data_IF_255063649169
#
_entry.id   IF_255063649169
#
_cell.length_a   1.000
_cell.length_b   1.000
_cell.length_c   1.000
_cell.angle_alpha   90.00
_cell.angle_beta   90.00
_cell.angle_gamma   90.00
#
_symmetry.space_group_name_H-M   'P 1'
#
loop_
_entity.id
_entity.type
_entity.pdbx_description
1 polymer ?
#
# COMPACT_ATOMS: atom_id res chain seq x y z
N UNK A 1 10.91 -40.26 25.18
CA UNK A 1 10.42 -39.51 24.20
C UNK A 1 9.26 -38.57 24.86
N UNK A 2 8.57 -39.09 25.01
CA UNK A 2 6.86 -38.75 25.46
C UNK A 2 7.06 -37.50 26.19
N UNK A 3 8.15 -37.66 27.50
CA UNK A 3 7.70 -36.38 28.31
C UNK A 3 8.81 -35.14 28.08
N UNK A 4 9.67 -35.24 26.84
CA UNK A 4 10.41 -34.00 26.11
C UNK A 4 9.36 -33.06 25.98
N UNK A 5 9.53 -31.49 27.02
CA UNK A 5 8.82 -30.09 26.95
C UNK A 5 9.60 -29.64 25.33
N UNK A 6 9.01 -29.63 24.73
CA UNK A 6 9.18 -28.80 23.40
C UNK A 6 8.73 -26.90 23.67
N UNK A 7 9.60 -25.82 23.69
CA UNK A 7 9.05 -24.61 23.92
C UNK A 7 8.97 -24.34 22.66
N UNK A 8 7.45 -23.83 22.75
CA UNK A 8 7.15 -23.06 21.12
C UNK A 8 7.63 -22.05 20.67
N UNK A 9 8.60 -22.17 19.35
CA UNK A 9 9.32 -20.83 18.70
C UNK A 9 8.41 -19.69 18.30
N UNK A 10 8.08 -18.66 19.13
CA UNK A 10 7.25 -17.89 18.88
C UNK A 10 7.98 -16.21 18.29
N UNK A 11 7.13 -15.54 17.15
CA UNK A 11 8.10 -14.81 16.90
C UNK A 11 7.05 -13.09 16.75
N UNK A 12 7.32 -12.69 17.68
CA UNK A 12 6.40 -11.18 17.64
C UNK A 12 7.10 -9.92 17.05
N UNK A 13 5.95 -9.09 16.15
CA UNK A 13 6.06 -7.83 15.39
C UNK A 13 5.70 -6.88 16.39
N UNK A 14 5.98 -5.39 16.51
CA UNK A 14 5.11 -4.31 17.29
C UNK A 14 4.79 -2.95 16.54
N UNK A 15 3.49 -3.09 16.25
CA UNK A 15 3.47 -1.81 15.28
C UNK A 15 3.16 -0.86 16.11
N UNK A 16 3.78 0.68 15.46
CA UNK A 16 3.32 1.46 16.50
C UNK A 16 3.03 2.66 15.59
N UNK A 17 1.35 3.62 16.65
CA UNK A 17 0.62 4.45 15.25
C UNK A 17 1.82 5.72 14.97
N UNK A 18 1.92 5.96 13.83
CA UNK A 18 2.83 6.69 13.19
C UNK A 18 2.05 7.58 12.05
N UNK A 19 1.03 7.44 12.15
CA UNK A 19 0.26 8.68 10.99
C UNK A 19 -1.07 9.27 12.39
N UNK A 20 -0.66 10.56 12.14
CA UNK A 20 -2.09 12.25 13.10
C UNK A 20 -2.10 12.73 12.24
N UNK A 21 -2.94 12.80 10.97
CA UNK A 21 -3.13 14.15 10.23
C UNK A 21 -4.82 14.77 10.73
N UNK A 22 -4.36 15.98 10.54
CA UNK A 22 -5.89 16.60 10.69
C UNK A 22 -6.29 17.29 9.28
N UNK A 23 -7.64 17.23 8.89
CA UNK A 23 -7.88 17.99 7.52
C UNK A 23 -9.23 19.20 8.25
N UNK A 24 -8.78 20.38 7.91
CA UNK A 24 -9.38 21.59 8.16
C UNK A 24 -10.02 22.07 6.97
N UNK A 25 -11.29 22.75 7.19
CA UNK A 25 -12.22 23.48 6.18
C UNK A 25 -12.93 24.61 6.91
N UNK A 26 -12.76 25.46 6.67
CA UNK A 26 -13.56 27.24 7.56
C UNK A 26 -14.70 27.16 6.08
N UNK A 27 -16.19 27.16 7.12
CA UNK A 27 -17.14 27.65 6.23
C UNK A 27 -17.51 28.85 6.92
N UNK A 28 -17.49 30.20 6.17
CA UNK A 28 -17.66 31.51 6.12
C UNK A 28 -19.20 31.41 6.27
N UNK A 29 -19.88 32.65 7.17
CA UNK A 29 -21.27 32.93 6.66
C UNK A 29 -21.54 33.29 5.58
N UNK A 30 -20.71 34.10 4.89
CA UNK A 30 -20.43 35.00 3.26
C UNK A 30 -21.21 33.80 2.16
N UNK A 31 -19.57 32.33 2.50
CA UNK A 31 -19.74 31.40 1.96
C UNK A 31 -21.48 30.73 1.87
N UNK A 32 -21.90 30.75 3.03
CA UNK A 32 -22.87 30.07 3.21
C UNK A 32 -24.25 30.56 2.46
N UNK A 33 -24.22 32.33 2.23
CA UNK A 33 -25.06 33.38 2.55
C UNK A 33 -24.77 32.95 1.02
N UNK A 34 -24.10 33.01 0.51
CA UNK A 34 -24.14 32.85 -1.46
C UNK A 34 -24.33 31.46 -2.01
N UNK A 35 -24.37 30.19 -1.23
CA UNK A 35 -24.98 29.18 -1.12
C UNK A 35 -26.65 28.86 -1.34
N UNK A 36 -27.26 29.60 -0.33
CA UNK A 36 -28.27 29.91 0.22
C UNK A 36 -29.31 30.22 -0.89
N UNK A 37 -28.84 30.13 -2.11
CA UNK A 37 -29.92 30.40 -3.55
C UNK A 37 -31.12 29.37 -3.54
N UNK A 38 -30.85 28.43 -3.25
CA UNK A 38 -32.26 27.35 -3.43
C UNK A 38 -31.56 26.06 -2.48
N UNK A 39 -32.28 25.32 -1.70
CA UNK A 39 -31.73 24.18 -0.53
C UNK A 39 -31.14 23.63 -0.78
N UNK A 40 -31.27 22.61 -2.32
CA UNK A 40 -30.43 21.70 -2.88
C UNK A 40 -29.19 22.28 -3.14
N UNK A 41 -28.61 23.49 -3.10
CA UNK A 41 -27.25 24.23 -3.66
C UNK A 41 -26.71 24.29 -2.44
N UNK A 42 -27.25 24.40 -1.43
CA UNK A 42 -27.20 24.88 -0.24
C UNK A 42 -26.44 23.18 0.13
N UNK A 43 -27.02 22.13 0.73
CA UNK A 43 -26.91 20.67 0.71
C UNK A 43 -25.72 20.39 -0.30
N UNK A 44 -25.60 20.71 -1.24
CA UNK A 44 -24.20 20.30 -2.43
C UNK A 44 -23.46 20.75 -2.00
N UNK A 45 -22.72 22.06 -1.56
CA UNK A 45 -21.70 23.02 -0.90
C UNK A 45 -21.77 22.16 0.67
N UNK A 46 -22.30 22.06 1.11
CA UNK A 46 -21.70 21.02 2.67
C UNK A 46 -20.93 20.06 2.49
N UNK A 47 -21.91 19.12 1.42
CA UNK A 47 -21.27 18.08 1.47
C UNK A 47 -20.03 18.19 0.48
N UNK A 48 -19.71 19.03 -0.26
CA UNK A 48 -18.62 19.10 -1.30
C UNK A 48 -18.04 19.34 -0.43
N UNK A 49 -18.03 20.24 0.19
CA UNK A 49 -16.79 20.39 1.41
C UNK A 49 -16.76 19.37 2.31
N UNK A 50 -17.24 17.82 2.71
CA UNK A 50 -16.93 17.35 3.13
C UNK A 50 -16.80 16.46 2.75
N UNK A 51 -16.60 16.13 1.79
CA UNK A 51 -16.07 15.41 0.71
C UNK A 51 -14.59 15.28 0.23
N UNK A 52 -14.31 16.74 0.38
CA UNK A 52 -13.15 17.16 -0.02
C UNK A 52 -12.36 17.05 1.39
N UNK A 53 -12.69 16.85 2.71
CA UNK A 53 -11.83 16.69 3.57
C UNK A 53 -11.71 15.45 3.87
N UNK A 54 -12.23 13.99 2.92
CA UNK A 54 -11.93 12.49 2.74
C UNK A 54 -11.22 12.13 1.93
N UNK A 55 -11.86 12.85 0.56
CA UNK A 55 -10.63 12.77 -0.43
C UNK A 55 -9.59 13.36 -0.26
N UNK A 56 -9.11 14.28 0.52
CA UNK A 56 -7.48 14.86 1.01
C UNK A 56 -6.89 13.48 1.83
N UNK A 57 -7.71 12.70 2.86
CA UNK A 57 -7.52 11.83 3.68
C UNK A 57 -6.99 10.50 2.33
N UNK A 58 -7.41 9.59 1.65
CA UNK A 58 -7.73 9.42 0.60
C UNK A 58 -6.07 9.26 -0.11
N UNK A 59 -5.98 10.57 -0.87
CA UNK A 59 -5.17 11.22 -1.02
C UNK A 59 -3.55 11.08 -0.89
N UNK A 60 -3.64 11.19 0.72
CA UNK A 60 -2.56 10.76 1.80
C UNK A 60 -2.12 9.98 2.16
N UNK A 61 -3.58 8.62 2.24
CA UNK A 61 -3.03 7.01 2.22
C UNK A 61 -2.59 6.48 1.16
N UNK A 62 -3.04 7.15 0.06
CA UNK A 62 -2.19 6.55 -1.18
C UNK A 62 -0.84 6.71 -1.04
N UNK A 63 -0.39 7.98 -0.55
CA UNK A 63 1.27 8.66 -0.52
C UNK A 63 1.40 8.01 0.50
N UNK A 64 1.35 7.71 1.24
CA UNK A 64 1.97 7.13 2.71
C UNK A 64 2.09 5.79 2.40
N UNK A 65 1.47 4.96 1.68
CA UNK A 65 1.63 3.89 1.06
C UNK A 65 2.40 2.99 0.48
N UNK A 66 2.71 4.58 -0.90
CA UNK A 66 3.80 4.52 -1.81
C UNK A 66 5.28 4.52 -1.11
N UNK A 67 5.09 5.68 -0.14
CA UNK A 67 6.28 5.76 0.78
C UNK A 67 6.80 4.74 1.76
N UNK A 68 5.75 3.91 2.45
CA UNK A 68 5.86 2.79 3.23
C UNK A 68 6.96 1.74 2.15
N UNK A 69 6.69 1.56 0.58
CA UNK A 69 6.95 0.43 0.03
C UNK A 69 8.57 1.35 -0.52
N UNK A 70 8.95 2.76 -0.88
CA UNK A 70 9.63 2.96 -1.16
C UNK A 70 11.08 3.28 0.53
N UNK A 71 10.12 3.16 1.55
CA UNK A 71 11.18 3.11 2.50
C UNK A 71 11.18 1.82 3.00
N UNK A 72 10.66 0.51 2.72
CA UNK A 72 11.15 -0.52 2.81
C UNK A 72 12.16 -0.95 1.85
N UNK A 73 12.57 -0.34 0.42
CA UNK A 73 13.34 -0.92 -0.28
C UNK A 73 14.55 -0.30 0.57
N UNK A 74 14.43 1.36 0.72
CA UNK A 74 15.35 2.03 0.81
C UNK A 74 16.56 1.63 2.59
N UNK A 75 15.84 1.36 3.18
CA UNK A 75 15.99 0.54 4.56
C UNK A 75 16.50 -0.61 4.23
N UNK A 76 16.52 -1.41 3.05
CA UNK A 76 16.93 -3.01 2.98
C UNK A 76 15.97 -3.65 4.07
N UNK A 77 14.60 -3.17 3.65
CA UNK A 77 13.51 -4.46 4.14
C UNK A 77 12.59 -4.93 3.39
N UNK A 78 13.19 -5.12 2.50
CA UNK A 78 12.34 -5.80 1.53
C UNK A 78 13.56 -6.81 0.54
N UNK A 79 13.18 -8.04 0.28
CA UNK A 79 13.98 -8.72 -0.58
C UNK A 79 14.06 -7.92 -1.59
N UNK A 80 15.57 -7.94 -3.00
CA UNK A 80 15.63 -7.02 -4.03
C UNK A 80 15.75 -7.86 -4.77
N UNK A 81 15.54 -8.48 -6.25
CA UNK A 81 15.68 -8.94 -7.23
C UNK A 81 16.32 -8.10 -8.41
N UNK A 82 16.87 -7.78 -9.03
CA UNK A 82 17.56 -7.22 -10.39
C UNK A 82 17.21 -7.22 -11.19
N UNK A 83 16.36 -6.74 -12.21
CA UNK A 83 15.84 -6.45 -13.19
C UNK A 83 16.54 -5.70 -14.30
N UNK A 84 16.46 -5.37 -16.00
CA UNK A 84 16.57 -4.76 -16.46
C UNK A 84 15.47 -3.56 -16.67
N UNK A 85 16.00 -2.16 -16.66
CA UNK A 85 14.42 -1.13 -16.94
C UNK A 85 13.39 -1.80 -18.23
N UNK A 86 12.55 -1.71 -17.91
CA UNK A 86 11.31 -1.84 -18.70
C UNK A 86 10.95 -0.66 -19.76
N UNK A 87 11.43 -0.70 -20.52
CA UNK A 87 11.45 -0.32 -22.06
C UNK A 87 11.25 -0.37 -23.18
N UNK A 88 11.24 -1.19 -23.62
CA UNK A 88 10.64 -2.21 -25.08
C UNK A 88 9.89 -4.03 -25.05
N UNK A 89 9.54 -4.15 -25.69
CA UNK A 89 8.23 -5.64 -25.77
C UNK A 89 9.90 -6.56 -25.21
N UNK A 90 11.36 -6.39 -25.47
CA UNK A 90 12.19 -7.69 -24.84
C UNK A 90 12.15 -7.74 -23.83
N UNK A 91 12.58 -6.62 -22.98
CA UNK A 91 12.85 -6.36 -21.72
C UNK A 91 11.54 -6.61 -21.00
N UNK A 92 10.18 -6.05 -21.16
CA UNK A 92 8.88 -6.29 -20.98
C UNK A 92 8.92 -7.97 -20.80
N UNK A 93 9.09 -9.10 -21.52
CA UNK A 93 9.10 -10.50 -21.60
C UNK A 93 10.29 -11.37 -20.58
N UNK A 94 11.06 -10.59 -20.68
CA UNK A 94 12.07 -10.55 -19.34
C UNK A 94 11.61 -10.51 -18.25
N UNK A 95 11.27 -9.24 -17.68
CA UNK A 95 10.39 -8.88 -16.78
C UNK A 95 9.26 -9.63 -16.35
N UNK A 96 8.20 -10.05 -16.81
CA UNK A 96 7.38 -10.61 -16.53
C UNK A 96 7.67 -12.59 -15.98
N UNK A 97 8.61 -13.01 -17.02
CA UNK A 97 9.23 -14.26 -17.03
C UNK A 97 10.02 -14.42 -15.84
N UNK A 98 10.66 -13.35 -15.20
CA UNK A 98 11.02 -13.07 -13.76
C UNK A 98 10.23 -13.07 -12.79
N UNK A 99 8.77 -12.05 -13.17
CA UNK A 99 8.26 -11.91 -11.88
C UNK A 99 7.10 -13.54 -11.75
N UNK A 100 6.99 -14.00 -12.88
CA UNK A 100 6.50 -15.89 -12.65
C UNK A 100 7.49 -16.48 -12.54
N UNK A 101 8.44 -16.39 -12.58
CA UNK A 101 9.59 -17.30 -11.46
C UNK A 101 9.23 -16.93 -9.95
N UNK A 102 8.90 -16.05 -9.96
CA UNK A 102 9.10 -15.17 -8.33
C UNK A 102 7.71 -15.72 -7.61
N UNK A 103 6.46 -15.25 -8.43
CA UNK A 103 5.40 -15.80 -7.59
C UNK A 103 5.02 -17.70 -7.94
N UNK A 104 5.83 -18.28 -8.87
CA UNK A 104 5.85 -19.71 -8.75
C UNK A 104 6.62 -20.16 -7.40
N UNK A 105 8.11 -19.47 -7.04
CA UNK A 105 8.93 -19.65 -5.83
C UNK A 105 8.11 -19.42 -4.74
N UNK A 106 7.71 -18.22 -4.66
CA UNK A 106 6.88 -17.36 -3.34
C UNK A 106 5.80 -18.65 -2.50
N UNK A 107 5.14 -19.46 -3.83
CA UNK A 107 4.11 -20.51 -3.13
C UNK A 107 4.74 -21.85 -2.43
N UNK A 108 6.21 -21.59 -2.64
CA UNK A 108 6.67 -23.19 -1.78
C UNK A 108 7.23 -22.82 -0.67
N UNK A 109 7.20 -23.80 0.64
CA UNK A 109 7.68 -23.28 1.84
C UNK A 109 9.72 -22.82 1.46
N UNK A 110 9.80 -21.58 2.53
CA UNK A 110 11.26 -20.62 1.56
C UNK A 110 11.54 -19.80 2.80
N UNK A 111 13.28 -19.51 2.97
CA UNK A 111 13.50 -18.99 3.87
C UNK A 111 13.97 -17.81 2.85
N UNK A 112 14.14 -17.22 1.74
CA UNK A 112 14.39 -16.72 0.62
C UNK A 112 13.66 -15.21 0.28
N UNK A 113 12.20 -15.01 0.47
CA UNK A 113 11.14 -14.42 0.20
C UNK A 113 10.96 -13.31 1.10
N UNK A 114 11.37 -13.52 2.28
CA UNK A 114 11.03 -12.34 3.86
C UNK A 114 12.00 -11.93 4.15
N UNK A 115 11.76 -10.51 4.27
CA UNK A 115 13.28 -9.78 4.63
C UNK A 115 13.40 -9.75 6.97
N UNK A 116 12.63 -11.02 7.30
CA UNK A 116 12.69 -11.08 8.24
C UNK A 116 14.14 -10.81 9.61
N UNK A 117 15.18 -11.57 8.47
CA UNK A 117 16.25 -11.12 9.29
C UNK A 117 17.16 -10.14 9.07
N UNK A 118 16.42 -9.10 8.51
CA UNK A 118 16.93 -7.48 7.86
C UNK A 118 16.28 -6.69 9.00
N UNK A 119 15.37 -7.24 10.23
CA UNK A 119 14.58 -6.45 11.09
C UNK A 119 15.57 -6.45 11.99
N UNK A 120 15.44 -5.48 13.37
CA UNK A 120 16.41 -5.32 14.02
C UNK A 120 15.51 -6.06 15.56
N UNK A 121 16.09 -6.72 15.91
CA UNK A 121 15.83 -8.02 16.92
C UNK A 121 15.51 -9.48 15.86
N UNK A 122 15.32 -9.65 15.10
CA UNK A 122 15.32 -10.96 14.26
C UNK A 122 16.45 -11.84 14.67
N UNK A 123 15.92 -13.05 14.80
CA UNK A 123 17.08 -14.28 15.72
C UNK A 123 16.54 -15.57 14.19
N UNK A 124 17.41 -15.81 13.83
CA UNK A 124 17.72 -16.65 12.82
C UNK A 124 16.82 -16.21 11.32
N UNK A 125 16.30 -17.11 10.91
CA UNK A 125 15.31 -17.38 9.86
C UNK A 125 14.16 -18.22 9.65
N UNK A 126 13.00 -17.41 9.58
CA UNK A 126 11.78 -17.88 9.05
C UNK A 126 11.04 -18.51 7.64
N UNK A 127 10.32 -19.95 8.01
CA UNK A 127 10.15 -20.42 6.64
C UNK A 127 8.96 -19.55 6.57
N UNK A 128 8.51 -19.09 5.04
CA UNK A 128 6.97 -18.68 4.56
C UNK A 128 6.84 -19.51 3.41
N UNK A 129 5.35 -18.99 3.36
CA UNK A 129 4.99 -19.42 1.81
C UNK A 129 3.90 -18.48 1.67
N UNK A 130 3.15 -18.20 0.42
CA UNK A 130 2.49 -17.22 0.20
C UNK A 130 1.05 -17.68 -0.98
N UNK A 131 0.22 -18.36 -0.52
CA UNK A 131 -0.95 -18.70 -1.13
C UNK A 131 -1.61 -18.06 -2.10
N UNK A 132 -1.49 -18.64 -3.48
CA UNK A 132 -1.85 -18.02 -4.99
C UNK A 132 -3.30 -17.09 -4.95
N UNK A 133 -3.95 -17.02 -3.98
CA UNK A 133 -4.98 -15.63 -3.95
C UNK A 133 -4.86 -14.74 -3.04
N UNK A 134 -3.43 -15.01 -2.72
CA UNK A 134 -3.22 -13.96 -1.60
C UNK A 134 -1.68 -12.82 -1.87
N UNK A 135 -1.54 -13.25 -3.04
CA UNK A 135 -0.23 -12.65 -4.02
C UNK A 135 -0.82 -11.43 -4.83
N UNK A 136 -0.11 -10.14 -4.55
CA UNK A 136 -0.69 -8.83 -4.55
C UNK A 136 0.90 -8.50 -5.77
N UNK A 137 0.35 -7.78 -6.69
CA UNK A 137 1.45 -7.13 -7.46
C UNK A 137 1.23 -5.87 -7.70
N UNK A 138 2.44 -5.17 -7.59
CA UNK A 138 2.25 -3.29 -7.53
C UNK A 138 2.97 -2.87 -8.78
N UNK A 139 2.81 -2.45 -9.36
CA UNK A 139 3.77 -1.57 -10.55
C UNK A 139 3.15 -0.57 -11.36
N UNK A 140 4.15 0.05 -12.17
CA UNK A 140 3.61 1.46 -12.46
C UNK A 140 2.90 1.44 -14.00
N UNK A 141 2.43 2.45 -14.05
CA UNK A 141 0.85 2.84 -15.02
C UNK A 141 1.80 2.73 -16.59
N UNK A 142 3.40 3.34 -16.70
CA UNK A 142 4.13 2.74 -17.63
C UNK A 142 4.46 1.40 -18.20
N UNK A 143 4.85 1.18 -17.22
CA UNK A 143 5.11 -0.70 -17.31
C UNK A 143 4.19 -1.75 -17.41
N UNK A 144 2.72 -1.29 -16.90
CA UNK A 144 1.49 -1.63 -17.21
C UNK A 144 1.14 -1.36 -18.66
N UNK A 145 1.39 -0.42 -19.00
CA UNK A 145 1.37 -0.09 -20.55
C UNK A 145 1.99 -0.80 -22.07
N UNK A 146 3.36 -0.52 -21.34
CA UNK A 146 4.49 -1.72 -21.87
C UNK A 146 4.37 -3.13 -22.31
N UNK A 147 3.88 -3.64 -21.11
CA UNK A 147 3.22 -5.46 -20.78
C UNK A 147 2.17 -5.41 -20.99
N UNK A 148 1.79 -6.37 -22.22
CA UNK A 148 0.13 -6.62 -22.22
C UNK A 148 -0.60 -7.64 -21.15
N UNK A 149 -1.76 -7.41 -21.07
CA UNK A 149 -2.51 -7.54 -19.73
C UNK A 149 -2.08 -9.30 -19.77
N UNK A 150 -2.67 -9.58 -21.04
CA UNK A 150 -2.77 -10.73 -21.65
C UNK A 150 -1.74 -12.17 -21.40
N UNK A 151 -0.29 -11.05 -21.38
CA UNK A 151 0.79 -11.83 -20.95
C UNK A 151 1.12 -12.15 -19.55
N UNK A 152 0.29 -10.86 -18.80
CA UNK A 152 0.51 -10.81 -17.28
C UNK A 152 -0.13 -11.90 -16.73
N UNK A 153 -1.57 -11.74 -17.37
CA UNK A 153 -2.14 -12.81 -16.74
C UNK A 153 -2.25 -14.18 -16.95
N UNK A 154 -1.54 -14.45 -18.02
CA UNK A 154 -1.05 -15.92 -18.30
C UNK A 154 0.05 -16.30 -17.70
N UNK A 155 0.88 -15.23 -17.41
CA UNK A 155 1.90 -15.69 -16.26
C UNK A 155 1.48 -16.52 -14.89
N UNK A 156 0.87 -15.25 -14.96
CA UNK A 156 -0.27 -15.42 -13.15
C UNK A 156 -0.50 -17.34 -13.42
N UNK A 157 -1.12 -17.83 -14.57
CA UNK A 157 -2.19 -18.83 -14.62
C UNK A 157 -3.59 -17.74 -13.87
N UNK A 158 -3.63 -17.17 -14.00
CA UNK A 158 -5.27 -16.63 -13.87
C UNK A 158 -5.83 -15.88 -14.85
N UNK A 159 -7.41 -16.26 -14.59
CA UNK A 159 -8.10 -15.33 -16.30
C UNK A 159 -7.44 -13.75 -16.12
N UNK A 160 -7.75 -13.39 -16.91
CA UNK A 160 -7.79 -11.43 -16.99
C UNK A 160 -8.16 -10.79 -16.08
N UNK A 161 -9.16 -11.12 -16.01
CA UNK A 161 -10.46 -10.65 -14.97
C UNK A 161 -10.01 -10.64 -13.53
N UNK A 162 -9.52 -11.93 -13.19
CA UNK A 162 -8.69 -12.38 -11.93
C UNK A 162 -7.33 -11.67 -11.64
N UNK A 163 -6.38 -11.70 -12.47
CA UNK A 163 -5.32 -11.02 -12.33
C UNK A 163 -5.88 -9.44 -11.95
N UNK A 164 -6.66 -8.55 -13.39
CA UNK A 164 -6.62 -7.22 -12.76
C UNK A 164 -6.95 -6.90 -11.78
N UNK A 165 -7.92 -7.86 -10.90
CA UNK A 165 -8.19 -7.62 -9.37
C UNK A 165 -7.30 -7.70 -8.42
N UNK A 166 -6.41 -8.29 -9.11
CA UNK A 166 -4.71 -8.30 -8.05
C UNK A 166 -3.73 -7.61 -8.55
N UNK A 167 -3.46 -6.65 -9.44
CA UNK A 167 -2.57 -6.03 -9.85
C UNK A 167 -3.35 -4.57 -9.12
N UNK A 168 -2.14 -4.06 -8.44
CA UNK A 168 -2.09 -1.97 -8.62
C UNK A 168 -1.08 -1.89 -8.92
N UNK A 169 -1.78 -0.58 -9.80
CA UNK A 169 -0.97 0.40 -10.54
C UNK A 169 -0.82 1.81 -9.85
N UNK A 170 0.34 1.93 -9.70
CA UNK A 170 0.70 3.18 -9.41
C UNK A 170 1.34 4.34 -10.53
N UNK A 171 1.15 5.70 -9.93
CA UNK A 171 1.57 6.47 -10.79
C UNK A 171 3.01 6.53 -10.95
N UNK A 172 3.85 6.51 -10.01
CA UNK A 172 5.18 6.34 -9.84
C UNK A 172 5.91 5.46 -8.33
N UNK A 173 6.90 5.30 -8.11
CA UNK A 173 7.53 5.30 -6.93
C UNK A 173 8.68 6.44 -6.95
N UNK A 174 8.64 6.97 -5.71
CA UNK A 174 10.05 7.69 -5.34
C UNK A 174 11.17 7.32 -5.78
N UNK A 175 11.52 6.19 -5.63
CA UNK A 175 13.13 5.57 -6.03
C UNK A 175 12.42 5.04 -7.64
N UNK A 176 13.07 5.60 -8.28
CA UNK A 176 12.93 5.22 -9.65
C UNK A 176 13.84 3.82 -10.46
N UNK A 177 14.20 3.21 -9.29
CA UNK A 177 15.06 1.91 -9.70
C UNK A 177 14.05 0.84 -10.13
N UNK A 178 12.53 1.24 -8.44
CA UNK A 178 11.48 0.33 -8.33
C UNK A 178 10.95 0.12 -9.51
N UNK A 179 10.62 -1.32 -10.34
CA UNK A 179 9.93 -1.36 -11.38
C UNK A 179 8.46 -2.29 -10.81
N UNK A 180 8.69 -2.60 -9.69
CA UNK A 180 7.58 -3.27 -9.18
C UNK A 180 7.78 -4.21 -7.96
N UNK A 181 6.42 -4.51 -6.93
CA UNK A 181 6.68 -5.59 -5.88
C UNK A 181 5.92 -6.48 -5.99
N UNK A 182 6.58 -7.60 -5.92
CA UNK A 182 5.21 -9.15 -5.69
C UNK A 182 5.44 -9.35 -4.05
N UNK A 183 4.27 -9.44 -3.46
CA UNK A 183 4.46 -9.45 -1.65
C UNK A 183 2.90 -10.03 -2.37
N UNK A 184 3.00 -10.69 -0.70
CA UNK A 184 1.88 -11.16 0.15
C UNK A 184 0.94 -10.25 1.02
N UNK A 185 -0.32 -10.54 0.54
CA UNK A 185 -1.48 -9.16 1.19
C UNK A 185 -1.41 -8.32 2.20
N UNK A 186 -0.80 -9.28 3.28
CA UNK A 186 -0.45 -9.37 4.37
C UNK A 186 1.09 -8.69 4.60
N UNK A 187 2.02 -8.29 3.83
CA UNK A 187 2.81 -7.54 4.17
C UNK A 187 2.84 -6.12 4.29
N UNK A 188 1.40 -5.49 3.98
CA UNK A 188 1.62 -4.17 3.80
C UNK A 188 0.34 -3.83 4.97
N UNK A 189 0.95 -3.48 6.25
CA UNK A 189 0.01 -3.63 7.29
C UNK A 189 -0.78 -2.29 7.24
N UNK A 190 -1.79 -2.07 7.01
CA UNK A 190 -2.43 -0.76 7.03
C UNK A 190 -3.67 -0.42 8.16
N UNK A 191 -3.50 0.30 9.14
CA UNK A 191 -4.44 0.09 10.62
C UNK A 191 -5.16 1.46 10.81
N UNK A 192 -6.46 1.68 10.27
CA UNK A 192 -7.21 2.85 10.82
C UNK A 192 -7.20 3.02 12.45
N UNK A 193 -6.51 3.85 13.06
CA UNK A 193 -6.71 4.07 14.50
C UNK A 193 -7.82 4.93 14.49
N UNK A 194 -8.56 5.39 13.93
CA UNK A 194 -9.11 6.78 14.25
C UNK A 194 -9.22 7.31 13.24
N UNK A 195 -10.85 7.24 12.83
CA UNK A 195 -11.38 8.20 11.82
C UNK A 195 -12.51 9.19 12.32
N UNK A 196 -12.49 10.64 12.68
CA UNK A 196 -13.53 10.74 13.53
C UNK A 196 -13.64 12.39 12.98
N UNK A 197 -14.40 12.75 12.37
CA UNK A 197 -14.89 14.08 12.07
C UNK A 197 -15.80 14.88 13.56
N UNK A 198 -15.36 16.16 13.13
CA UNK A 198 -16.10 16.89 14.56
C UNK A 198 -15.89 18.51 13.56
N UNK A 199 -16.89 19.17 14.74
CA UNK A 199 -17.49 21.01 13.92
C UNK A 199 -17.45 21.63 14.50
N UNK A 200 -16.68 22.52 15.00
CA UNK A 200 -16.69 23.81 15.81
C UNK A 200 -17.13 25.38 15.28
N UNK A 201 -18.26 26.13 15.82
CA UNK A 201 -18.75 27.34 15.27
C UNK A 201 -17.30 28.04 16.01
N UNK A 202 -17.13 29.09 15.37
CA UNK A 202 -16.09 30.21 15.89
C UNK A 202 -16.93 31.11 15.97
N UNK A 203 -17.48 31.41 17.29
CA UNK A 203 -17.81 33.05 17.00
C UNK A 203 -17.68 34.77 16.81
N UNK A 204 -16.15 34.26 17.03
CA UNK A 204 -15.43 35.63 16.66
C UNK A 204 -15.51 36.30 15.24
N UNK A 205 -15.25 35.01 14.27
CA UNK A 205 -15.32 35.02 12.65
C UNK A 205 -16.30 34.89 12.09
N UNK A 206 -17.18 34.57 12.96
CA UNK A 206 -18.61 33.84 12.26
C UNK A 206 -18.89 32.74 11.33
N UNK A 207 -18.01 31.78 11.66
CA UNK A 207 -17.38 30.98 10.54
C UNK A 207 -17.60 29.30 11.11
N UNK A 208 -18.08 28.45 10.82
CA UNK A 208 -17.68 27.17 10.97
C UNK A 208 -16.66 25.97 10.50
N UNK A 209 -15.82 25.47 11.74
CA UNK A 209 -14.48 25.29 11.01
C UNK A 209 -15.17 23.70 11.23
N UNK A 210 -15.11 22.68 10.34
CA UNK A 210 -14.97 21.50 10.08
C UNK A 210 -13.01 20.46 9.95
N UNK A 211 -13.37 19.92 10.69
CA UNK A 211 -12.53 19.09 11.35
C UNK A 211 -12.03 17.22 11.16
N UNK A 212 -11.53 16.94 10.22
CA UNK A 212 -11.26 15.54 10.00
C UNK A 212 -9.82 15.21 10.61
N UNK A 213 -10.41 14.14 11.64
CA UNK A 213 -9.08 13.50 12.58
C UNK A 213 -8.78 12.01 11.59
N UNK A 214 -7.47 12.09 11.39
CA UNK A 214 -7.26 10.92 10.50
C UNK A 214 -6.20 10.18 11.30
N UNK A 215 -6.20 8.64 11.73
CA UNK A 215 -4.79 8.30 12.72
C UNK A 215 -4.53 6.94 12.59
N UNK A 216 -3.60 6.75 12.11
CA UNK A 216 -3.64 5.30 11.38
C UNK A 216 -2.10 4.44 11.49
N UNK A 217 -1.64 3.72 11.17
CA UNK A 217 -0.60 2.92 11.37
C UNK A 217 -0.47 1.87 10.06
N UNK A 218 1.06 2.51 9.59
CA UNK A 218 1.35 1.76 8.38
C UNK A 218 2.69 1.40 8.71
N UNK A 219 2.66 0.44 8.41
CA UNK A 219 3.78 -0.59 8.51
C UNK A 219 4.05 -1.80 7.52
N UNK A 220 5.09 -2.39 7.59
CA UNK A 220 5.25 -3.78 6.40
C UNK A 220 5.83 -4.93 7.74
N UNK A 221 4.87 -6.38 7.47
CA UNK A 221 5.40 -7.55 8.12
C UNK A 221 6.51 -8.08 7.70
N UNK A 222 7.34 -8.20 9.12
CA UNK A 222 8.23 -9.50 8.78
C UNK A 222 8.65 -10.84 8.35
N UNK A 223 6.83 -10.92 8.60
CA UNK A 223 6.66 -12.57 8.75
C UNK A 223 6.11 -12.94 7.06
N UNK A 224 5.78 -12.07 6.31
CA UNK A 224 4.97 -12.12 5.17
C UNK A 224 6.20 -11.61 3.75
N UNK A 225 5.80 -12.54 2.64
CA UNK A 225 6.80 -12.54 1.72
C UNK A 225 7.13 -11.75 0.79
N UNK A 226 7.85 -10.84 0.52
CA UNK A 226 7.59 -9.67 -0.42
C UNK A 226 8.94 -9.50 -1.26
N UNK A 227 9.03 -8.98 -2.59
CA UNK A 227 10.31 -9.29 -3.41
C UNK A 227 10.00 -8.16 -4.09
N UNK A 228 11.10 -7.25 -4.12
CA UNK A 228 10.75 -5.65 -5.26
C UNK A 228 11.97 -5.99 -6.11
N UNK A 229 11.19 -6.02 -7.82
CA UNK A 229 11.63 -5.91 -8.90
C UNK A 229 12.21 -4.28 -9.02
N UNK A 230 13.56 -4.26 -8.82
CA UNK A 230 14.51 -3.03 -9.09
C UNK A 230 15.59 -3.32 -9.93
N UNK A 231 15.87 -1.81 -10.90
CA UNK A 231 17.05 -1.88 -11.88
C UNK A 231 18.48 -1.91 -10.92
N UNK A 232 19.50 -2.33 -11.36
CA UNK A 232 20.81 -2.37 -10.88
C UNK A 232 21.33 -0.75 -10.41
#
# INVERSE_FOLDING_TARGET
KLLTITDPDTHVAYYRRNRKDLYTKTISREGLQGAFVSWDKFEDYINSITQSLYSGNYIDEFKYTKELIDGAYDNDKVIVETVSAVTDESTAKAFVKKARALYSKMKLPSTNYNAYSKFSGAKGTITTWTDEDRVVFITTADIMATVSVDVLASAFNMSETDFLGRVVVVDSFQNSAIQGIICDESWLQIYDNLLRFDEFYNARVMAWNEYLHSWGTFAISPFANAVCLATA
#
